data_IF_990356383432
#
_entry.id   IF_990356383432
#
_cell.length_a   1.000
_cell.length_b   1.000
_cell.length_c   1.000
_cell.angle_alpha   90.00
_cell.angle_beta   90.00
_cell.angle_gamma   90.00
#
_symmetry.space_group_name_H-M   'P 1'
#
loop_
_entity.id
_entity.type
_entity.pdbx_description
1 polymer ?
#
# COMPACT_ATOMS: atom_id res chain seq x y z
N UNK A 1 0.83 4.74 -17.06
CA UNK A 1 1.32 6.20 -16.04
C UNK A 1 0.53 7.39 -16.27
N UNK A 2 0.52 8.10 -14.96
CA UNK A 2 -0.15 9.66 -15.33
C UNK A 2 -1.50 9.36 -15.14
N UNK A 3 -2.20 8.04 -14.65
CA UNK A 3 -3.82 7.91 -14.30
C UNK A 3 -4.43 8.95 -13.44
N UNK A 4 -3.12 9.39 -12.56
CA UNK A 4 -3.50 10.01 -11.30
C UNK A 4 -3.49 9.56 -9.66
N UNK A 5 -2.81 8.50 -9.69
CA UNK A 5 -2.84 7.96 -8.07
C UNK A 5 -2.39 8.76 -7.23
N UNK A 6 -1.38 8.99 -7.38
CA UNK A 6 -1.06 10.10 -6.28
C UNK A 6 -1.66 11.47 -6.15
N UNK A 7 -2.14 11.61 -7.06
CA UNK A 7 -3.05 13.21 -6.99
C UNK A 7 -4.05 11.99 -6.45
N UNK A 8 -4.84 11.40 -6.54
CA UNK A 8 -5.83 10.72 -5.84
C UNK A 8 -5.32 10.21 -4.24
N UNK A 9 -4.36 10.53 -4.11
CA UNK A 9 -3.98 10.05 -2.82
C UNK A 9 -3.87 11.23 -1.73
N UNK A 10 -2.98 12.12 -2.72
CA UNK A 10 -3.37 13.69 -2.04
C UNK A 10 -4.71 13.93 -1.87
N UNK A 11 -5.46 14.10 -2.44
CA UNK A 11 -6.83 14.42 -2.06
C UNK A 11 -7.40 13.46 -1.32
N UNK A 12 -7.04 12.10 -1.20
CA UNK A 12 -7.69 11.37 0.29
C UNK A 12 -7.19 11.84 1.36
N UNK A 13 -5.85 12.27 1.45
CA UNK A 13 -5.22 12.83 2.63
C UNK A 13 -5.98 14.20 3.00
N UNK A 14 -6.21 15.22 2.27
CA UNK A 14 -6.73 16.68 2.20
C UNK A 14 -8.27 15.75 3.03
N UNK A 15 -8.84 15.38 1.88
CA UNK A 15 -10.75 15.07 2.40
C UNK A 15 -10.69 14.34 3.42
N UNK A 16 -9.57 13.22 4.11
CA UNK A 16 -10.21 12.65 6.12
C UNK A 16 -9.34 13.53 6.30
N UNK A 17 -8.70 14.53 6.11
CA UNK A 17 -8.31 15.48 7.00
C UNK A 17 -6.69 15.09 8.06
N UNK A 18 -6.30 14.10 7.33
CA UNK A 18 -4.64 13.42 7.67
C UNK A 18 -4.15 14.39 7.30
N UNK A 19 -4.11 15.39 6.39
CA UNK A 19 -3.03 16.73 5.98
C UNK A 19 -3.72 17.90 5.94
N UNK A 20 -3.40 18.72 6.66
CA UNK A 20 -4.23 20.01 6.54
C UNK A 20 -3.81 20.63 5.60
N UNK A 21 -5.10 21.50 4.46
CA UNK A 21 -5.08 22.58 3.38
C UNK A 21 -3.78 23.10 3.56
N UNK A 22 -3.45 23.51 4.39
CA UNK A 22 -2.21 24.49 4.11
C UNK A 22 -1.09 24.15 4.48
N UNK A 23 -0.98 22.26 4.97
CA UNK A 23 0.40 21.61 4.52
C UNK A 23 0.35 20.88 3.67
N UNK A 24 -0.77 20.78 2.29
CA UNK A 24 -0.66 20.24 1.57
C UNK A 24 0.25 20.24 0.52
N UNK A 25 1.00 19.45 -0.63
CA UNK A 25 2.02 19.91 -1.45
C UNK A 25 1.39 18.81 -2.73
N UNK A 26 1.53 18.67 -3.44
CA UNK A 26 1.22 18.19 -4.42
C UNK A 26 2.52 17.11 -4.60
N UNK A 27 1.95 15.83 -4.72
CA UNK A 27 2.51 14.60 -4.80
C UNK A 27 3.19 14.41 -3.18
N UNK A 28 2.37 14.31 -2.10
CA UNK A 28 2.92 14.81 -0.71
C UNK A 28 3.11 13.41 -0.68
N UNK A 29 3.20 11.81 -0.51
CA UNK A 29 3.83 11.15 -0.03
C UNK A 29 5.13 10.74 -1.44
N UNK A 30 5.16 11.18 -2.08
CA UNK A 30 6.67 11.09 -2.94
C UNK A 30 7.35 11.55 -1.80
N UNK A 31 8.58 10.85 -1.23
CA UNK A 31 9.49 11.60 -0.16
C UNK A 31 10.95 11.63 -1.57
N UNK A 32 10.84 10.78 -2.57
CA UNK A 32 12.30 11.17 -3.40
C UNK A 32 12.06 12.31 -4.12
N UNK A 33 13.25 12.93 -3.87
CA UNK A 33 13.40 14.32 -5.14
C UNK A 33 13.43 13.44 -6.23
N UNK A 34 13.95 12.30 -7.06
CA UNK A 34 13.75 11.59 -7.88
C UNK A 34 12.10 11.48 -8.38
N UNK A 35 11.36 10.86 -7.24
CA UNK A 35 10.09 10.66 -7.95
C UNK A 35 9.37 12.00 -7.95
N UNK A 36 9.80 13.03 -7.41
CA UNK A 36 8.80 14.35 -7.61
C UNK A 36 9.45 14.97 -9.12
N UNK A 37 11.26 14.72 -9.61
CA UNK A 37 11.43 15.35 -10.42
C UNK A 37 10.86 14.62 -11.95
N UNK A 38 10.29 13.59 -11.61
CA UNK A 38 10.26 12.98 -12.78
C UNK A 38 8.49 12.55 -12.58
N UNK A 39 8.19 12.93 -11.92
CA UNK A 39 6.30 12.84 -11.52
C UNK A 39 6.04 11.44 -11.61
N UNK A 40 6.85 10.42 -11.00
CA UNK A 40 6.30 9.22 -10.81
C UNK A 40 6.50 8.52 -9.61
N UNK A 41 6.11 7.35 -9.07
CA UNK A 41 6.17 7.22 -7.85
C UNK A 41 6.75 5.58 -7.91
N UNK A 42 8.17 5.57 -7.31
CA UNK A 42 9.35 4.49 -7.29
C UNK A 42 9.25 3.42 -6.17
N UNK A 43 8.55 4.42 -4.84
CA UNK A 43 8.53 3.45 -3.52
C UNK A 43 7.32 3.48 -3.19
N UNK A 44 6.71 2.35 -2.98
CA UNK A 44 5.35 2.23 -2.09
C UNK A 44 5.72 2.98 -0.70
N UNK A 45 4.39 3.90 -0.23
CA UNK A 45 4.09 4.82 0.48
C UNK A 45 3.04 4.58 1.24
N UNK A 46 2.70 4.24 2.58
CA UNK A 46 2.15 3.31 3.38
C UNK A 46 1.32 4.84 4.37
N UNK A 47 0.29 5.57 4.27
CA UNK A 47 -0.60 6.34 5.87
C UNK A 47 -1.69 5.63 6.25
N UNK A 48 -2.11 5.44 7.22
CA UNK A 48 -3.37 6.03 8.22
C UNK A 48 -3.90 7.04 7.82
N UNK A 49 -5.07 6.78 7.51
CA UNK A 49 -6.16 7.97 6.72
C UNK A 49 -7.59 7.24 7.59
N UNK A 50 -8.32 8.01 8.22
CA UNK A 50 -9.72 8.11 9.09
C UNK A 50 -10.87 8.09 8.21
N UNK A 51 -11.52 7.58 8.03
CA UNK A 51 -13.09 7.77 7.39
C UNK A 51 -14.24 7.43 7.68
N UNK A 52 -15.37 8.20 8.09
CA UNK A 52 -16.49 7.75 8.47
C UNK A 52 -16.63 6.42 9.65
N UNK A 53 -15.90 6.68 10.97
CA UNK A 53 -15.59 5.88 11.64
C UNK A 53 -14.39 4.44 11.55
N UNK A 54 -14.26 4.67 10.40
CA UNK A 54 -13.40 3.71 9.91
C UNK A 54 -11.49 4.13 9.84
N UNK A 55 -10.31 3.04 9.89
CA UNK A 55 -9.49 2.96 9.52
C UNK A 55 -8.99 2.76 8.32
N UNK A 56 -8.48 3.86 7.14
CA UNK A 56 -7.68 2.83 5.73
C UNK A 56 -6.30 3.19 6.23
N UNK A 57 -5.24 1.71 6.02
CA UNK A 57 -4.26 2.12 5.14
C UNK A 57 -3.97 2.07 3.79
N UNK A 58 -3.50 3.30 3.68
CA UNK A 58 -3.46 3.39 2.29
C UNK A 58 -2.09 3.32 1.93
N UNK A 59 -2.10 2.48 0.77
CA UNK A 59 -0.39 1.87 0.06
C UNK A 59 -0.30 2.46 -0.99
N UNK A 60 0.00 3.96 -1.30
CA UNK A 60 0.30 4.54 -2.77
C UNK A 60 1.83 3.41 -3.13
N UNK A 61 1.02 2.80 -4.85
CA UNK A 61 2.07 1.89 -5.24
C UNK A 61 2.67 2.61 -6.65
N UNK A 62 3.97 2.04 -6.93
CA UNK A 62 4.48 2.82 -8.41
C UNK A 62 3.35 1.83 -9.52
N UNK A 63 3.21 2.47 -10.74
CA UNK A 63 2.54 2.33 -11.68
C UNK A 63 3.26 1.64 -12.91
N UNK A 64 4.44 2.11 -12.52
CA UNK A 64 5.06 1.47 -14.30
C UNK A 64 5.70 -0.26 -13.79
N UNK A 65 5.74 -0.91 -15.13
CA UNK A 65 5.70 -2.15 -14.73
C UNK A 65 7.02 -2.70 -14.55
N UNK A 66 8.27 -1.84 -14.50
CA UNK A 66 9.43 -1.54 -13.92
C UNK A 66 9.82 -2.29 -12.64
N UNK A 67 8.29 -1.63 -11.79
CA UNK A 67 8.68 -1.75 -10.54
C UNK A 67 7.23 -2.91 -9.96
N UNK A 68 6.90 -3.58 -10.83
CA UNK A 68 6.10 -4.86 -10.68
C UNK A 68 6.17 -5.61 -9.55
N UNK A 69 7.33 -5.55 -8.94
CA UNK A 69 7.87 -6.30 -7.63
C UNK A 69 7.54 -5.71 -6.46
N UNK A 70 7.86 -3.98 -6.55
CA UNK A 70 7.41 -3.26 -5.45
C UNK A 70 5.72 -3.31 -5.35
N UNK A 71 5.21 -3.36 -6.19
CA UNK A 71 3.49 -3.40 -6.32
C UNK A 71 3.07 -5.27 -5.75
N UNK A 72 3.40 -5.91 -6.04
CA UNK A 72 3.11 -7.41 -5.66
C UNK A 72 3.29 -7.30 -4.51
N UNK A 73 4.36 -7.05 -3.47
CA UNK A 73 4.91 -6.45 -2.50
C UNK A 73 3.81 -6.30 -1.61
N UNK A 74 3.12 -4.83 -1.82
CA UNK A 74 2.00 -3.80 -1.37
C UNK A 74 0.81 -4.35 -1.69
N UNK A 75 0.89 -5.68 -2.56
CA UNK A 75 -0.21 -6.14 -2.79
C UNK A 75 -1.02 -7.47 -1.88
N UNK A 76 -0.04 -7.91 -1.34
CA UNK A 76 0.49 -9.22 -0.04
C UNK A 76 -0.08 -8.58 1.10
N UNK A 77 -0.14 -7.07 1.10
CA UNK A 77 -0.54 -6.08 2.70
C UNK A 77 -1.76 -5.91 2.45
N UNK A 78 -2.31 -5.85 1.56
CA UNK A 78 -3.82 -5.24 1.47
C UNK A 78 -4.65 -6.58 1.03
N UNK A 79 -6.11 -5.98 1.31
CA UNK A 79 -7.47 -6.48 1.44
C UNK A 79 -8.03 -6.22 -0.44
N UNK A 80 -7.77 -5.31 -0.73
CA UNK A 80 -8.38 -4.56 -1.75
C UNK A 80 -7.62 -3.57 -2.55
N UNK A 81 -8.27 -3.51 -3.76
CA UNK A 81 -7.12 -2.09 -4.40
C UNK A 81 -8.06 -1.25 -5.51
N UNK A 82 -7.51 -0.18 -5.62
CA UNK A 82 -8.09 1.03 -6.71
C UNK A 82 -7.56 1.07 -7.62
N UNK A 83 -8.18 0.36 -8.55
CA UNK A 83 -7.24 0.10 -10.46
C UNK A 83 -7.44 1.66 -10.48
N UNK A 84 -7.18 2.34 -11.02
CA UNK A 84 -7.30 4.05 -11.17
C UNK A 84 -6.69 3.90 -13.14
N UNK A 85 -7.93 4.31 -13.68
CA UNK A 85 -8.14 4.33 -15.27
C UNK A 85 -7.94 5.90 -15.66
N UNK A 86 -7.76 6.30 -16.68
CA UNK A 86 -7.62 7.68 -17.09
C UNK A 86 -8.75 7.78 -17.94
N UNK A 87 -9.94 8.52 -17.91
CA UNK A 87 -11.16 8.93 -18.63
C UNK A 87 -10.69 9.52 -19.99
N UNK A 88 -9.65 10.06 -20.34
CA UNK A 88 -9.33 10.43 -21.59
C UNK A 88 -8.46 9.80 -22.56
N UNK A 89 -7.29 8.40 -21.67
CA UNK A 89 -6.56 7.17 -22.35
C UNK A 89 -7.25 6.27 -22.18
N UNK A 90 -8.19 5.74 -21.66
CA UNK A 90 -8.30 4.54 -21.26
C UNK A 90 -7.34 3.07 -20.99
N UNK A 91 -7.38 1.97 -20.77
CA UNK A 91 -6.46 0.91 -20.32
C UNK A 91 -4.61 0.84 -21.02
N UNK A 92 -4.19 0.72 -20.50
CA UNK A 92 -2.72 0.94 -20.63
C UNK A 92 -2.32 -0.47 -20.45
N UNK A 93 -1.21 -1.03 -20.87
CA UNK A 93 -0.27 -2.06 -20.65
C UNK A 93 0.25 -2.38 -19.38
N UNK A 94 -0.02 -1.04 -19.16
CA UNK A 94 0.35 -1.05 -17.07
C UNK A 94 -1.12 -1.50 -16.33
N UNK A 95 -1.66 -0.64 -16.81
CA UNK A 95 -2.84 -0.82 -16.31
C UNK A 95 -3.41 -2.62 -16.03
N UNK A 96 -3.42 -3.29 -16.88
CA UNK A 96 -3.52 -4.70 -17.42
C UNK A 96 -2.65 -5.49 -16.89
N UNK A 97 -1.06 -5.19 -16.46
CA UNK A 97 -0.35 -5.91 -15.47
C UNK A 97 -0.63 -5.93 -14.15
N UNK A 98 -0.54 -4.85 -13.54
CA UNK A 98 -0.92 -4.44 -12.49
C UNK A 98 -2.13 -5.21 -12.05
N UNK A 99 -3.52 -4.92 -12.74
CA UNK A 99 -4.91 -6.01 -12.84
C UNK A 99 -4.64 -7.27 -12.29
N UNK A 100 -3.78 -7.67 -13.62
CA UNK A 100 -3.41 -9.61 -13.16
C UNK A 100 -2.39 -9.58 -11.83
N UNK A 101 -2.01 -8.76 -11.24
CA UNK A 101 -0.84 -9.03 -10.43
C UNK A 101 -2.34 -9.17 -8.64
N UNK A 102 -3.09 -8.18 -9.14
CA UNK A 102 -4.03 -7.37 -7.95
C UNK A 102 -5.20 -8.98 -7.86
N UNK A 103 -5.64 -9.39 -9.56
CA UNK A 103 -6.38 -10.98 -9.22
C UNK A 103 -5.74 -12.20 -9.09
N UNK A 104 -4.29 -12.30 -8.85
CA UNK A 104 -3.47 -13.19 -8.77
C UNK A 104 -3.40 -13.24 -7.25
N UNK A 105 -3.73 -12.00 -6.59
CA UNK A 105 -3.53 -11.94 -4.98
C UNK A 105 -5.10 -11.85 -4.45
N UNK A 106 -6.03 -12.84 -5.36
CA UNK A 106 -7.18 -13.02 -4.71
C UNK A 106 -7.67 -11.47 -4.05
N UNK A 107 -7.51 -10.10 -4.40
CA UNK A 107 -7.59 -9.21 -3.82
C UNK A 107 -9.12 -8.31 -4.57
N UNK A 108 -9.81 -7.98 -3.58
CA UNK A 108 -11.43 -7.21 -4.23
C UNK A 108 -10.81 -5.98 -5.18
N UNK A 109 -11.35 -5.84 -6.57
CA UNK A 109 -11.15 -4.80 -7.00
C UNK A 109 -11.98 -3.81 -7.24
N UNK A 110 -11.56 -2.76 -6.77
CA UNK A 110 -12.50 -1.17 -6.86
C UNK A 110 -12.46 -0.38 -8.32
N UNK A 111 -12.59 -0.26 -9.30
CA UNK A 111 -11.87 0.19 -10.81
C UNK A 111 -12.83 1.41 -10.95
N UNK A 112 -11.83 2.53 -10.88
CA UNK A 112 -12.12 4.29 -11.04
C UNK A 112 -11.88 4.52 -12.69
N UNK A 113 -12.72 5.58 -13.37
CA UNK A 113 -12.36 6.16 -14.37
C UNK A 113 -12.21 7.35 -13.60
N UNK A 114 -10.66 8.35 -13.90
CA UNK A 114 -10.01 9.37 -13.01
C UNK A 114 -9.83 10.31 -14.36
N UNK A 115 -9.85 11.54 -13.84
CA UNK A 115 -9.55 12.84 -14.66
C UNK A 115 -11.05 13.19 -15.74
N UNK A 116 -11.88 12.95 -15.24
CA UNK A 116 -13.45 13.21 -15.86
C UNK A 116 -13.60 14.59 -15.69
N UNK A 117 -13.31 15.28 -15.36
CA UNK A 117 -12.90 16.84 -15.39
C UNK A 117 -12.12 17.32 -16.99
N UNK A 118 -11.10 16.69 -17.47
CA UNK A 118 -10.82 16.89 -18.77
C UNK A 118 -12.30 16.94 -20.02
N UNK A 119 -11.66 17.80 -21.04
CA UNK A 119 -12.71 17.90 -22.16
C UNK A 119 -12.48 16.69 -23.07
N UNK A 120 -11.26 15.99 -22.82
CA UNK A 120 -11.33 14.88 -23.85
C UNK A 120 -11.83 13.67 -23.16
N UNK A 121 -12.10 13.64 -21.82
CA UNK A 121 -12.44 12.50 -21.55
C UNK A 121 -14.05 11.82 -21.74
N UNK A 122 -14.14 10.83 -21.84
CA UNK A 122 -15.04 9.69 -22.45
C UNK A 122 -15.32 8.69 -21.17
N UNK A 123 -15.91 8.83 -20.18
CA UNK A 123 -16.12 7.74 -19.27
C UNK A 123 -17.04 6.74 -19.53
N UNK A 124 -17.51 7.02 -20.56
CA UNK A 124 -18.69 6.23 -21.07
C UNK A 124 -18.32 4.84 -21.82
N UNK A 125 -17.03 5.12 -23.05
CA UNK A 125 -16.65 4.48 -23.65
C UNK A 125 -15.54 3.46 -22.85
N UNK A 126 -15.10 4.16 -21.90
CA UNK A 126 -13.52 3.61 -21.37
C UNK A 126 -14.59 2.60 -20.03
N UNK A 127 -15.40 2.52 -19.52
CA UNK A 127 -16.55 1.55 -18.73
C UNK A 127 -16.91 0.72 -19.51
N UNK A 128 -17.46 0.75 -20.75
CA UNK A 128 -17.73 -0.61 -21.75
C UNK A 128 -16.23 -1.07 -22.13
N UNK A 129 -14.99 -0.29 -22.39
CA UNK A 129 -14.22 -1.17 -23.13
C UNK A 129 -13.07 -1.86 -21.20
N UNK A 130 -13.29 -1.10 -20.06
CA UNK A 130 -13.01 -1.67 -18.96
C UNK A 130 -13.56 -3.30 -18.62
N UNK A 131 -15.04 -3.51 -18.84
CA UNK A 131 -15.99 -4.73 -18.47
C UNK A 131 -15.45 -5.35 -19.45
N UNK A 132 -15.11 -5.15 -21.29
CA UNK A 132 -15.04 -6.10 -22.18
C UNK A 132 -13.66 -6.27 -21.82
N UNK A 133 -12.53 -5.93 -21.37
CA UNK A 133 -11.30 -6.29 -20.96
C UNK A 133 -11.21 -6.88 -19.79
N UNK A 134 -11.17 -6.25 -18.86
CA UNK A 134 -11.74 -6.95 -17.32
C UNK A 134 -12.62 -7.75 -16.66
N UNK A 135 -13.57 -7.77 -17.11
CA UNK A 135 -14.90 -8.09 -16.96
C UNK A 135 -15.86 -7.45 -15.60
N UNK A 136 -15.31 -6.54 -15.62
CA UNK A 136 -15.91 -5.25 -14.15
C UNK A 136 -16.64 -4.63 -14.83
N UNK A 137 -18.07 -4.91 -14.18
CA UNK A 137 -19.37 -4.44 -15.02
C UNK A 137 -19.67 -2.92 -14.88
N UNK A 138 -19.91 -2.48 -15.87
CA UNK A 138 -19.82 -0.58 -16.30
C UNK A 138 -20.30 0.33 -15.85
N UNK A 139 -21.15 -0.42 -14.48
CA UNK A 139 -22.08 0.13 -13.92
C UNK A 139 -21.66 0.05 -12.53
N UNK A 140 -20.34 -0.67 -12.11
CA UNK A 140 -19.87 -1.07 -11.12
C UNK A 140 -18.35 0.30 -11.15
N UNK A 141 -18.21 0.68 -12.36
CA UNK A 141 -16.98 1.26 -12.45
C UNK A 141 -17.17 3.15 -11.64
N UNK A 142 -16.41 3.82 -10.66
CA UNK A 142 -16.48 4.73 -10.26
C UNK A 142 -16.29 6.06 -11.14
N UNK A 143 -16.79 7.00 -11.24
CA UNK A 143 -16.24 7.93 -12.48
C UNK A 143 -16.14 9.31 -10.99
N UNK A 144 -14.51 9.58 -11.62
CA UNK A 144 -13.81 10.21 -10.29
C UNK A 144 -13.08 11.74 -11.34
N UNK A 145 -12.69 12.75 -10.11
CA UNK A 145 -11.63 13.47 -10.58
C UNK A 145 -11.27 13.39 -9.04
N UNK A 146 -9.73 13.27 -9.36
CA UNK A 146 -8.74 13.75 -8.27
C UNK A 146 -8.39 14.98 -7.97
N UNK A 147 -8.50 15.72 -9.39
CA UNK A 147 -8.00 17.19 -9.14
C UNK A 147 -9.06 17.66 -8.63
N UNK A 148 -10.02 18.12 -8.37
CA UNK A 148 -11.65 18.41 -8.24
C UNK A 148 -12.15 18.09 -6.92
N UNK A 149 -11.97 16.47 -6.75
CA UNK A 149 -12.38 15.75 -5.35
C UNK A 149 -13.43 15.25 -5.58
N UNK A 150 -14.14 15.25 -6.73
CA UNK A 150 -15.60 15.12 -7.47
C UNK A 150 -15.67 13.33 -7.71
N UNK A 151 -16.64 13.06 -6.84
CA UNK A 151 -17.09 11.18 -6.58
C UNK A 151 -15.75 11.09 -5.91
N UNK A 152 -15.16 11.66 -5.05
CA UNK A 152 -13.59 10.85 -4.12
C UNK A 152 -14.53 10.34 -2.85
N UNK A 153 -15.47 11.21 -2.05
CA UNK A 153 -15.78 10.32 -0.84
C UNK A 153 -16.74 9.32 -1.47
N UNK A 154 -17.27 8.93 -2.19
CA UNK A 154 -18.31 7.95 -3.17
C UNK A 154 -17.39 6.72 -2.97
N UNK A 155 -16.15 7.22 -3.50
CA UNK A 155 -15.08 6.17 -3.58
C UNK A 155 -15.02 5.24 -2.12
N UNK A 156 -14.36 6.79 -1.57
CA UNK A 156 -14.23 6.06 -0.33
C UNK A 156 -15.36 5.41 0.48
N UNK A 157 -16.81 5.57 -0.02
CA UNK A 157 -17.73 4.56 0.89
C UNK A 157 -17.55 3.50 0.21
N UNK A 158 -17.49 3.28 -1.24
CA UNK A 158 -17.63 2.60 -1.73
C UNK A 158 -16.46 1.23 -1.14
N UNK A 159 -15.25 1.78 -1.18
CA UNK A 159 -14.49 0.62 -0.58
C UNK A 159 -14.87 0.57 0.71
N UNK A 160 -15.23 1.37 1.57
CA UNK A 160 -16.06 0.38 3.13
C UNK A 160 -16.90 -0.83 2.44
N UNK A 161 -18.05 -0.65 1.50
CA UNK A 161 -18.59 -1.65 1.04
C UNK A 161 -17.90 -2.83 0.59
N UNK A 162 -17.29 -2.82 -0.24
CA UNK A 162 -16.73 -3.48 -1.38
C UNK A 162 -15.60 -4.04 -0.71
N UNK A 163 -15.12 -3.92 -0.13
CA UNK A 163 -13.61 -4.02 0.50
C UNK A 163 -13.67 -4.85 1.82
N UNK A 164 -12.92 -5.91 1.82
CA UNK A 164 -13.52 -6.54 3.53
C UNK A 164 -12.36 -6.28 4.14
N UNK A 165 -12.89 -6.11 5.50
CA UNK A 165 -12.19 -5.88 6.49
C UNK A 165 -10.96 -7.18 6.92
N UNK A 166 -9.94 -6.51 7.48
CA UNK A 166 -9.10 -7.45 7.67
C UNK A 166 -9.30 -8.72 8.84
N UNK A 167 -9.19 -9.84 8.24
CA UNK A 167 -9.36 -10.97 8.81
C UNK A 167 -8.13 -11.50 10.21
N UNK A 168 -8.06 -11.57 11.03
CA UNK A 168 -6.84 -11.64 12.13
C UNK A 168 -7.15 -12.11 13.39
N UNK A 169 -6.43 -12.69 14.38
CA UNK A 169 -6.72 -13.14 15.73
C UNK A 169 -5.60 -12.32 16.22
N UNK A 170 -6.32 -11.46 17.41
CA UNK A 170 -5.87 -10.65 18.30
C UNK A 170 -5.00 -11.62 19.62
N UNK A 171 -5.68 -12.93 19.67
CA UNK A 171 -4.80 -13.08 20.76
C UNK A 171 -4.26 -14.52 19.99
N UNK A 172 -4.23 -14.65 18.88
CA UNK A 172 -3.02 -15.41 18.50
C UNK A 172 -1.73 -15.15 18.65
N UNK A 173 -0.48 -16.11 18.44
CA UNK A 173 0.97 -15.98 18.57
C UNK A 173 1.29 -14.61 17.05
N UNK A 174 1.77 -13.70 17.47
CA UNK A 174 2.15 -12.87 16.56
C UNK A 174 2.63 -13.24 15.06
N UNK A 175 2.17 -12.89 14.23
CA UNK A 175 2.44 -13.12 12.40
C UNK A 175 2.50 -11.56 11.83
N UNK A 176 3.81 -11.24 11.66
CA UNK A 176 3.64 -10.05 11.06
C UNK A 176 3.94 -10.29 9.51
N UNK A 177 3.83 -9.38 8.31
CA UNK A 177 4.49 -9.34 7.29
C UNK A 177 5.72 -7.92 6.81
N UNK A 178 6.60 -8.33 6.67
CA UNK A 178 7.85 -7.08 6.48
C UNK A 178 7.56 -7.04 4.70
N UNK A 179 6.62 -6.13 4.47
CA UNK A 179 6.63 -5.88 2.86
C UNK A 179 7.60 -4.88 2.13
N UNK A 180 8.02 -3.91 3.06
CA UNK A 180 9.40 -3.08 2.29
C UNK A 180 10.39 -2.77 3.71
N UNK A 181 11.84 -2.72 3.57
CA UNK A 181 12.53 -2.51 3.97
C UNK A 181 13.42 -1.41 3.77
N UNK A 182 13.90 0.05 4.04
CA UNK A 182 14.59 1.08 4.03
C UNK A 182 15.69 0.96 5.00
N UNK A 183 17.18 1.76 4.52
CA UNK A 183 18.05 2.41 5.41
C UNK A 183 18.07 3.69 5.80
N UNK A 184 17.93 3.71 7.11
CA UNK A 184 17.98 4.93 7.26
C UNK A 184 19.26 5.49 8.29
N UNK A 185 19.85 6.39 8.13
CA UNK A 185 21.10 6.33 8.53
C UNK A 185 21.36 6.92 10.22
N UNK A 186 20.19 6.61 10.48
CA UNK A 186 20.20 7.20 12.23
C UNK A 186 19.85 6.24 13.06
N UNK A 187 18.43 5.63 12.44
CA UNK A 187 17.13 4.72 12.88
C UNK A 187 17.77 3.13 12.45
N UNK A 188 18.77 2.94 11.42
CA UNK A 188 19.29 1.37 10.95
C UNK A 188 18.09 0.97 9.95
N UNK A 189 17.77 -0.29 10.13
CA UNK A 189 16.52 -0.28 8.89
C UNK A 189 15.20 -0.44 9.60
N UNK A 190 14.45 1.12 8.55
CA UNK A 190 12.90 0.44 9.17
C UNK A 190 12.16 -0.04 8.60
N UNK A 191 11.47 -0.79 8.52
CA UNK A 191 10.80 -1.66 7.93
C UNK A 191 9.25 -1.31 7.91
N UNK A 192 8.90 -1.60 6.53
CA UNK A 192 7.02 -1.30 6.84
C UNK A 192 7.07 -2.97 7.03
N UNK A 193 5.87 -2.81 7.71
CA UNK A 193 5.04 -3.89 8.01
C UNK A 193 3.72 -4.26 8.54
N UNK A 194 2.75 -5.06 7.83
CA UNK A 194 1.25 -5.75 8.67
C UNK A 194 1.35 -6.76 9.23
N UNK A 195 0.33 -6.64 10.44
CA UNK A 195 0.22 -7.08 11.55
C UNK A 195 -1.05 -7.87 11.07
N UNK A 196 -0.52 -9.33 10.90
CA UNK A 196 -1.77 -10.40 10.37
C UNK A 196 -2.32 -11.05 11.45
N UNK A 197 -1.58 -11.79 12.46
CA UNK A 197 -2.09 -11.68 13.63
C UNK A 197 -1.30 -11.67 14.57
N UNK A 198 -1.87 -11.63 16.00
CA UNK A 198 -1.85 -11.44 17.24
C UNK A 198 -1.35 -10.03 17.40
N UNK A 199 -0.32 -9.42 18.10
CA UNK A 199 -0.13 -7.92 18.69
C UNK A 199 1.35 -7.49 19.02
N UNK A 200 1.81 -6.64 17.54
CA UNK A 200 3.20 -6.43 18.61
C UNK A 200 3.31 -5.24 19.17
N UNK A 201 4.36 -5.32 20.53
CA UNK A 201 4.00 -4.20 21.50
C UNK A 201 6.07 -3.87 21.36
N UNK A 202 5.80 -2.55 21.63
CA UNK A 202 7.66 -1.91 21.76
C UNK A 202 8.39 -2.72 23.01
N UNK A 203 9.84 -3.13 23.06
CA UNK A 203 10.03 -3.49 23.75
C UNK A 203 9.96 -5.75 23.42
N UNK A 204 9.33 -5.77 22.61
CA UNK A 204 8.79 -7.60 22.44
C UNK A 204 10.63 -7.81 21.68
N UNK A 205 10.95 -9.19 22.24
CA UNK A 205 11.36 -9.74 21.40
C UNK A 205 11.47 -10.67 20.33
N UNK A 206 11.42 -10.24 18.75
CA UNK A 206 11.35 -10.56 17.53
C UNK A 206 11.93 -11.80 17.16
N UNK A 207 11.11 -12.75 16.15
CA UNK A 207 11.76 -13.73 15.58
C UNK A 207 11.45 -13.64 13.96
N UNK A 208 12.47 -13.47 13.57
CA UNK A 208 12.15 -13.31 12.18
C UNK A 208 12.80 -14.31 11.71
N UNK A 209 11.31 -15.27 11.03
CA UNK A 209 11.31 -16.56 10.79
C UNK A 209 11.79 -17.42 9.64
N UNK A 210 12.23 -16.60 8.44
CA UNK A 210 13.06 -16.97 7.83
C UNK A 210 14.76 -17.19 7.66
N UNK A 211 15.33 -15.55 8.28
CA UNK A 211 16.39 -15.60 8.40
C UNK A 211 16.77 -16.58 10.18
N UNK A 212 15.72 -16.36 10.77
CA UNK A 212 16.66 -16.91 11.92
C UNK A 212 16.96 -15.64 12.64
N UNK A 213 16.91 -14.78 12.43
CA UNK A 213 17.22 -13.39 12.91
C UNK A 213 16.76 -13.35 14.39
N UNK A 214 16.92 -12.75 15.93
CA UNK A 214 16.58 -12.91 16.58
C UNK A 214 16.88 -10.86 17.13
N UNK A 215 15.98 -9.71 17.09
CA UNK A 215 16.19 -8.75 17.63
C UNK A 215 14.98 -7.91 18.78
N UNK A 216 15.06 -7.23 19.52
CA UNK A 216 14.52 -6.26 20.08
C UNK A 216 13.97 -5.13 19.40
N UNK A 217 12.37 -5.31 19.37
CA UNK A 217 11.67 -4.04 19.04
C UNK A 217 12.26 -2.70 19.80
N UNK A 218 13.36 -1.77 19.24
CA UNK A 218 13.29 -0.46 19.40
C UNK A 218 11.95 0.45 19.83
N UNK A 219 11.07 0.39 18.35
CA UNK A 219 10.02 1.49 18.30
C UNK A 219 9.08 0.84 16.95
N UNK A 220 8.02 0.90 17.13
CA UNK A 220 6.92 0.90 16.58
C UNK A 220 5.66 2.07 16.07
N UNK A 221 5.51 2.01 14.85
CA UNK A 221 4.45 3.24 14.73
C UNK A 221 3.68 3.41 13.47
N UNK A 222 3.15 4.18 13.03
CA UNK A 222 2.06 4.04 12.00
C UNK A 222 2.62 5.32 11.77
N UNK A 223 2.01 5.68 9.87
CA UNK A 223 2.55 7.05 9.62
C UNK A 223 1.35 7.67 8.84
N UNK A 224 1.21 8.92 9.95
CA UNK A 224 -0.07 9.64 10.28
C UNK A 224 -0.21 11.15 9.70
N UNK A 225 0.10 11.36 8.43
CA UNK A 225 1.04 11.12 7.40
C UNK A 225 2.91 11.15 7.81
N UNK A 226 2.77 11.89 9.11
CA UNK A 226 4.66 11.62 9.79
C UNK A 226 4.45 10.36 10.57
N UNK A 227 5.37 9.76 10.43
CA UNK A 227 5.99 8.90 11.29
C UNK A 227 5.69 9.40 12.75
N UNK A 228 4.83 8.32 13.23
CA UNK A 228 4.80 8.54 14.63
C UNK A 228 4.06 7.15 15.37
N UNK A 229 5.03 7.65 16.48
CA UNK A 229 5.25 5.98 17.57
C UNK A 229 3.85 5.53 18.14
N UNK A 230 3.55 4.33 18.15
CA UNK A 230 2.20 3.81 18.97
C UNK A 230 3.10 2.47 19.75
N UNK A 231 1.55 2.61 20.95
CA UNK A 231 1.80 1.61 22.18
C UNK A 231 2.05 0.05 21.50
N UNK A 232 0.92 -0.39 20.61
CA UNK A 232 1.23 -1.52 19.96
C UNK A 232 0.41 -1.32 18.34
N UNK A 233 0.61 -2.47 17.52
CA UNK A 233 -0.50 -2.64 16.17
C UNK A 233 -0.88 -3.92 16.16
N UNK A 234 -2.06 -3.96 15.83
CA UNK A 234 -2.89 -5.18 16.19
C UNK A 234 -3.19 -6.09 14.69
N UNK A 235 -3.60 -6.84 14.52
CA UNK A 235 -4.27 -7.17 13.28
C UNK A 235 -4.87 -6.22 12.25
N UNK A 236 -4.83 -6.21 11.13
CA UNK A 236 -5.22 -5.77 10.30
C UNK A 236 -4.17 -4.12 9.80
N UNK A 237 -3.51 -4.07 10.72
CA UNK A 237 -2.78 -2.76 11.02
C UNK A 237 -1.27 -2.59 10.10
N UNK A 238 -1.23 -1.64 9.53
CA UNK A 238 0.03 -1.32 8.54
C UNK A 238 1.05 -0.18 9.73
N UNK A 239 1.89 -0.18 9.78
CA UNK A 239 3.25 0.80 10.78
C UNK A 239 4.16 0.47 10.03
N UNK A 240 5.33 0.75 11.07
CA UNK A 240 6.95 0.35 10.56
C UNK A 240 7.47 -0.21 11.93
N UNK A 241 8.21 -0.72 11.55
CA UNK A 241 9.49 -1.71 12.78
C UNK A 241 10.71 -1.02 12.94
N UNK A 242 10.97 -0.45 14.01
CA UNK A 242 12.57 -0.37 14.38
C UNK A 242 12.93 -1.26 15.67
N UNK A 243 14.23 -2.00 14.76
CA UNK A 243 14.57 -3.12 15.64
C UNK A 243 16.27 -3.17 15.89
N UNK A 244 16.96 -2.17 15.70
CA UNK A 244 18.32 -1.77 15.80
C UNK A 244 18.46 -2.81 14.23
N UNK A 245 18.47 -3.16 13.16
CA UNK A 245 18.94 -3.71 12.26
C UNK A 245 19.52 -3.18 11.19
N UNK A 246 21.03 -3.54 11.33
CA UNK A 246 21.79 -2.74 10.07
C UNK A 246 22.01 -3.39 9.06
N UNK A 247 21.59 -4.36 8.83
CA UNK A 247 21.88 -4.69 7.40
C UNK A 247 20.19 -5.14 6.94
N UNK A 248 19.51 -4.50 6.03
CA UNK A 248 18.47 -4.75 4.84
C UNK A 248 18.11 -6.45 4.73
N UNK A 249 19.36 -6.92 4.30
CA UNK A 249 19.16 -8.35 4.15
C UNK A 249 18.48 -8.92 5.28
N UNK A 250 18.65 -8.83 6.27
CA UNK A 250 18.11 -9.67 7.88
C UNK A 250 16.73 -8.97 7.71
N UNK A 251 16.10 -7.84 7.25
CA UNK A 251 14.54 -8.06 7.42
C UNK A 251 14.13 -7.89 5.83
N UNK A 252 14.39 -8.87 4.97
CA UNK A 252 13.53 -8.75 3.72
C UNK A 252 12.47 -8.89 3.78
N UNK A 253 12.15 -7.98 2.46
CA UNK A 253 10.52 -8.18 2.07
C UNK A 253 10.01 -9.80 2.16
N UNK A 254 8.75 -9.67 2.11
CA UNK A 254 7.96 -11.00 2.50
C UNK A 254 8.70 -11.77 3.96
N UNK A 255 9.64 -10.88 4.29
CA UNK A 255 10.25 -11.78 5.75
C UNK A 255 8.61 -11.88 6.85
N UNK A 256 8.39 -13.01 7.73
CA UNK A 256 7.51 -13.10 8.79
C UNK A 256 8.16 -13.01 9.84
N UNK A 257 7.61 -12.19 10.85
CA UNK A 257 8.13 -11.70 11.70
C UNK A 257 7.39 -12.26 13.20
N UNK A 258 7.46 -13.03 14.20
CA UNK A 258 6.86 -13.32 15.03
C UNK A 258 8.01 -13.00 16.50
N UNK A 259 6.92 -13.60 17.88
CA UNK A 259 7.55 -12.59 18.91
C UNK A 259 8.67 -14.06 19.88
N UNK A 260 9.73 -13.96 19.91
CA UNK A 260 10.51 -15.05 19.95
C UNK A 260 9.99 -16.50 21.48
N UNK A 261 8.93 -15.65 22.02
CA UNK A 261 8.88 -16.45 23.25
C UNK A 261 7.19 -17.55 22.65
N UNK A 262 6.76 -16.69 22.49
CA UNK A 262 5.55 -17.38 21.66
C UNK A 262 5.24 -17.20 19.94
N UNK A 263 6.39 -18.11 19.51
CA UNK A 263 6.25 -17.73 17.74
C UNK A 263 5.08 -18.71 17.45
N UNK A 264 4.64 -18.17 16.47
CA UNK A 264 3.74 -18.46 15.21
C UNK A 264 4.75 -20.22 14.62
N UNK A 265 3.86 -21.00 13.78
CA UNK A 265 4.51 -21.91 13.95
C UNK A 265 5.08 -21.57 12.20
N UNK A 266 3.79 -21.33 11.96
CA UNK A 266 3.67 -21.09 9.77
C UNK A 266 4.45 -19.67 9.56
N UNK A 267 5.41 -19.70 8.44
CA UNK A 267 5.52 -18.64 7.95
C UNK A 267 4.29 -18.02 6.70
N UNK A 268 4.27 -16.91 6.43
CA UNK A 268 2.89 -15.94 5.84
C UNK A 268 3.69 -15.93 4.50
N UNK A 269 2.74 -16.40 3.50
CA UNK A 269 3.02 -16.40 2.03
C UNK A 269 3.56 -15.03 1.86
N UNK A 270 3.87 -15.28 0.35
CA UNK A 270 4.65 -14.24 0.09
C UNK A 270 5.75 -13.59 -0.28
N UNK A 271 6.98 -14.39 0.52
CA UNK A 271 8.07 -14.76 0.20
C UNK A 271 8.53 -14.95 -1.32
N UNK A 272 8.83 -13.91 -2.08
CA UNK A 272 9.75 -14.46 -3.30
C UNK A 272 11.36 -14.33 -3.55
N UNK A 273 11.76 -14.90 -3.52
CA UNK A 273 13.25 -14.04 -3.95
C UNK A 273 13.49 -12.88 -5.00
N UNK A 274 14.01 -11.59 -5.13
CA UNK A 274 14.39 -10.79 -5.99
C UNK A 274 14.66 -11.76 -7.24
N UNK A 275 13.73 -11.40 -8.43
CA UNK A 275 15.31 -11.99 -9.26
C UNK A 275 15.58 -10.76 -10.19
N UNK A 276 16.93 -10.79 -10.10
CA UNK A 276 17.83 -9.76 -10.96
C UNK A 276 17.37 -9.66 -12.03
N UNK A 277 16.45 -8.46 -12.47
CA UNK A 277 16.20 -8.13 -13.99
C UNK A 277 17.15 -6.99 -14.83
N UNK A 278 18.15 -7.43 -13.83
CA UNK A 278 19.52 -5.98 -14.60
C UNK A 278 20.88 -6.10 -14.06
N UNK A 279 21.41 -6.37 -14.92
CA UNK A 279 22.95 -7.12 -14.39
C UNK A 279 24.04 -5.84 -14.99
N UNK A 280 24.12 -4.71 -14.14
CA UNK A 280 25.33 -4.17 -14.17
C UNK A 280 26.32 -4.53 -14.18
N UNK A 281 27.71 -4.57 -15.16
CA UNK A 281 29.05 -4.84 -14.72
C UNK A 281 30.31 -3.07 -14.75
#
# INVERSE_FOLDING_TARGET
IDHGKSTLSDRILEMTGAVQSRDMRAQYLDSMDLERERGITIKAQNVRVPWKGHTFHLIDTPGHVDFGYEVSRSLAACEGVVLVVDAAQGIEAQTLANCYLALESNLEIVAVLNKIDLPAADPDRYAMEIEKVLGIPAEDILRISAKTGVGVPELLDEIIVRIPPPKGDADAPLQALIFDSQYDTYRGVVSSIRVMNGRMNGGSKLLFMQTKAMHEVIEIGARMPVSTPVAELGPGEVGYLIAGIKDVGEARSGETVTTAINSATEVLDGYLDPKPMVFCG
#
